data_IF_087990130549
#
_entry.id   IF_087990130549
#
_cell.length_a   1.000
_cell.length_b   1.000
_cell.length_c   1.000
_cell.angle_alpha   90.00
_cell.angle_beta   90.00
_cell.angle_gamma   90.00
#
_symmetry.space_group_name_H-M   'P 1'
#
loop_
_entity.id
_entity.type
_entity.pdbx_description
1 polymer ?
#
# COMPACT_ATOMS: atom_id res chain seq x y z
N UNK A 1 -0.35 40.58 -25.83
CA UNK A 1 -0.12 39.72 -24.69
C UNK A 1 -1.27 38.58 -24.67
N UNK A 2 -0.94 37.50 -24.27
CA UNK A 2 -2.10 36.29 -24.22
C UNK A 2 -2.34 36.42 -22.58
N UNK A 3 -3.96 35.60 -22.83
CA UNK A 3 -4.14 35.47 -21.27
C UNK A 3 -3.47 34.21 -20.23
N UNK A 4 -3.46 34.97 -19.05
CA UNK A 4 -2.57 34.43 -17.45
C UNK A 4 -3.38 33.06 -17.58
N UNK A 5 -2.58 31.81 -17.31
CA UNK A 5 -2.34 30.57 -17.22
C UNK A 5 -3.44 30.49 -16.51
N UNK A 6 -4.48 29.06 -16.27
CA UNK A 6 -5.69 28.75 -15.52
C UNK A 6 -4.71 28.23 -14.25
N UNK A 7 -5.05 28.60 -13.34
CA UNK A 7 -4.64 28.31 -11.89
C UNK A 7 -5.23 27.13 -11.85
N UNK A 8 -4.53 25.70 -11.30
CA UNK A 8 -5.20 24.16 -11.00
C UNK A 8 -6.21 23.83 -10.29
N UNK A 9 -7.00 24.26 -10.10
CA UNK A 9 -8.01 23.94 -9.08
C UNK A 9 -7.52 22.36 -8.22
N UNK A 10 -6.91 23.00 -7.44
CA UNK A 10 -6.64 22.27 -6.53
C UNK A 10 -8.12 21.51 -5.56
N UNK A 11 -8.60 20.47 -5.89
CA UNK A 11 -9.80 19.57 -5.28
C UNK A 11 -9.47 19.25 -3.41
N UNK A 12 -10.59 20.38 -3.28
CA UNK A 12 -10.31 19.99 -1.87
C UNK A 12 -11.37 18.84 -0.65
N UNK A 13 -11.09 17.78 -0.23
CA UNK A 13 -12.09 17.18 0.43
C UNK A 13 -12.03 17.12 1.93
N UNK A 14 -13.14 17.08 2.46
CA UNK A 14 -13.23 17.26 3.73
C UNK A 14 -13.18 15.94 3.99
N UNK A 15 -12.20 15.60 5.03
CA UNK A 15 -11.62 14.57 5.82
C UNK A 15 -12.10 15.19 7.12
N UNK A 16 -13.42 13.96 8.02
CA UNK A 16 -13.53 14.31 9.20
C UNK A 16 -12.74 13.05 10.44
N UNK A 17 -11.91 14.44 11.26
CA UNK A 17 -11.41 13.34 12.55
C UNK A 17 -12.41 12.61 13.51
N UNK A 18 -13.24 11.58 13.50
CA UNK A 18 -14.16 10.94 13.99
C UNK A 18 -13.57 10.46 15.25
N UNK A 19 -12.91 10.16 15.48
CA UNK A 19 -12.11 10.25 16.93
C UNK A 19 -12.23 11.01 17.69
N UNK A 20 -11.86 12.58 17.78
CA UNK A 20 -12.04 13.71 18.32
C UNK A 20 -13.51 14.07 18.47
N UNK A 21 -14.50 13.86 17.14
CA UNK A 21 -15.42 13.83 16.85
C UNK A 21 -16.29 12.72 18.56
N UNK A 22 -15.72 11.32 18.35
CA UNK A 22 -16.32 11.38 19.91
C UNK A 22 -15.86 11.30 20.90
N UNK A 23 -14.78 12.08 20.97
CA UNK A 23 -14.29 12.26 22.23
C UNK A 23 -14.93 13.60 22.77
N UNK A 24 -15.18 14.40 21.60
CA UNK A 24 -15.52 15.58 21.91
C UNK A 24 -17.35 15.24 22.65
N UNK A 25 -18.20 14.54 22.10
CA UNK A 25 -19.51 13.93 22.45
C UNK A 25 -19.14 13.08 23.98
N UNK A 26 -18.58 12.53 24.25
CA UNK A 26 -18.42 12.27 25.77
C UNK A 26 -18.29 13.23 26.74
N UNK A 27 -17.86 14.18 25.97
CA UNK A 27 -17.30 15.76 27.47
C UNK A 27 -18.98 16.02 27.53
N UNK A 28 -19.56 15.59 28.15
CA UNK A 28 -21.26 15.68 27.99
C UNK A 28 -21.39 17.66 29.08
N UNK A 29 -20.68 18.16 29.17
CA UNK A 29 -20.91 19.54 29.38
C UNK A 29 -21.14 20.51 28.45
N UNK A 30 -21.89 20.21 27.29
CA UNK A 30 -21.82 20.94 26.04
C UNK A 30 -23.10 22.09 26.11
N UNK A 31 -22.85 23.31 26.47
CA UNK A 31 -23.93 24.20 26.79
C UNK A 31 -25.19 24.47 25.52
N UNK A 32 -25.21 23.99 24.43
CA UNK A 32 -26.26 23.60 23.80
C UNK A 32 -27.29 22.68 23.98
N UNK A 33 -27.08 21.83 24.82
CA UNK A 33 -27.79 20.50 25.10
C UNK A 33 -28.37 21.10 26.31
N UNK A 34 -28.15 21.85 27.33
CA UNK A 34 -28.50 22.01 28.25
C UNK A 34 -29.91 22.97 28.33
N UNK A 35 -30.50 22.88 26.81
CA UNK A 35 -31.64 24.15 26.80
C UNK A 35 -32.51 22.79 26.16
N UNK A 36 -32.68 21.85 26.03
CA UNK A 36 -33.37 20.51 25.92
C UNK A 36 -34.15 20.39 27.28
N UNK A 37 -35.19 20.56 27.38
CA UNK A 37 -36.34 19.84 28.65
C UNK A 37 -36.45 18.21 28.87
N UNK A 38 -36.16 18.17 29.66
CA UNK A 38 -36.08 16.95 30.39
C UNK A 38 -37.61 16.05 30.18
N UNK A 39 -38.53 16.87 30.37
CA UNK A 39 -39.90 16.26 30.01
C UNK A 39 -40.89 16.65 28.47
N UNK A 40 -40.27 15.86 27.72
CA UNK A 40 -40.91 16.38 26.58
C UNK A 40 -42.03 15.02 26.11
N UNK A 41 -43.22 16.55 26.14
CA UNK A 41 -45.00 15.90 25.78
C UNK A 41 -45.47 16.57 24.79
N UNK A 42 -45.03 17.67 24.11
CA UNK A 42 -45.66 17.90 22.77
C UNK A 42 -44.86 17.96 21.43
N UNK A 43 -45.41 17.87 20.39
CA UNK A 43 -44.45 17.61 19.28
C UNK A 43 -43.57 18.84 18.66
N UNK A 44 -44.00 20.02 19.13
CA UNK A 44 -43.06 20.97 18.85
C UNK A 44 -42.06 21.04 19.59
N UNK A 45 -42.20 20.25 21.37
CA UNK A 45 -40.52 20.17 21.50
C UNK A 45 -39.88 18.95 21.21
N UNK A 46 -40.17 18.35 20.50
CA UNK A 46 -40.09 17.05 19.67
C UNK A 46 -39.29 17.70 18.90
N UNK A 47 -39.90 18.49 18.07
CA UNK A 47 -38.84 19.09 16.69
C UNK A 47 -37.83 20.01 16.96
N UNK A 48 -38.29 21.04 17.88
CA UNK A 48 -37.07 21.68 18.39
C UNK A 48 -35.68 21.20 19.09
N UNK A 49 -36.30 19.75 19.66
CA UNK A 49 -35.27 19.13 20.39
C UNK A 49 -34.52 17.85 19.12
N UNK A 50 -35.23 17.86 17.93
CA UNK A 50 -34.54 17.01 17.11
C UNK A 50 -33.68 18.05 16.48
N UNK A 51 -33.98 19.48 15.88
CA UNK A 51 -33.46 20.73 15.68
C UNK A 51 -31.90 20.99 16.58
N UNK A 52 -32.22 20.89 17.73
CA UNK A 52 -31.01 21.61 18.56
C UNK A 52 -30.11 20.21 18.34
N UNK A 53 -30.63 18.66 18.37
CA UNK A 53 -29.43 17.83 18.69
C UNK A 53 -28.32 17.65 16.91
N UNK A 54 -29.84 18.22 15.89
CA UNK A 54 -28.67 18.30 14.50
C UNK A 54 -28.15 19.40 14.11
N UNK A 55 -28.15 20.41 15.05
CA UNK A 55 -27.14 21.67 15.09
C UNK A 55 -26.11 21.16 15.99
N UNK A 56 -26.28 20.55 16.76
CA UNK A 56 -25.21 20.00 17.55
C UNK A 56 -24.27 19.22 17.15
N UNK A 57 -24.99 18.36 16.29
CA UNK A 57 -23.85 17.15 15.40
C UNK A 57 -23.42 18.15 14.52
N UNK A 58 -23.82 18.83 14.12
CA UNK A 58 -23.51 19.68 12.43
C UNK A 58 -22.13 20.61 13.06
N UNK A 59 -22.52 21.06 13.82
CA UNK A 59 -21.51 22.33 14.35
C UNK A 59 -20.38 21.29 14.86
N UNK A 60 -20.08 20.64 15.63
CA UNK A 60 -19.18 19.98 16.07
C UNK A 60 -18.31 18.38 14.93
N UNK A 61 -19.30 18.43 14.21
CA UNK A 61 -18.84 17.96 12.53
C UNK A 61 -17.46 18.73 12.08
N UNK A 62 -18.54 19.78 11.71
CA UNK A 62 -17.74 20.96 10.79
C UNK A 62 -16.40 21.27 11.80
N UNK A 63 -16.19 21.53 12.91
CA UNK A 63 -15.07 21.85 14.13
C UNK A 63 -13.79 21.23 14.18
N UNK A 64 -14.55 19.59 13.74
CA UNK A 64 -13.38 18.60 13.57
C UNK A 64 -12.95 18.21 11.77
N UNK A 65 -13.94 18.82 10.72
CA UNK A 65 -13.62 18.82 9.31
C UNK A 65 -12.42 19.82 9.20
N UNK A 66 -11.09 18.60 8.49
CA UNK A 66 -10.00 19.57 7.98
C UNK A 66 -10.07 19.46 6.70
N UNK A 67 -9.79 20.74 5.44
CA UNK A 67 -9.67 20.76 4.01
C UNK A 67 -8.63 19.84 4.29
N UNK A 68 -8.71 18.51 3.57
CA UNK A 68 -7.13 18.49 2.98
C UNK A 68 -7.07 18.08 1.74
N UNK A 69 -5.73 18.57 0.91
CA UNK A 69 -6.17 18.39 -0.55
C UNK A 69 -6.40 16.77 -1.06
N UNK A 70 -7.49 16.75 -1.62
CA UNK A 70 -7.51 15.70 -1.96
C UNK A 70 -6.50 14.60 -3.14
N UNK A 71 -6.06 13.48 -2.43
CA UNK A 71 -5.02 13.22 -3.22
C UNK A 71 -4.68 13.76 -4.49
N UNK A 72 -4.15 14.58 -5.26
CA UNK A 72 -3.81 14.33 -6.62
C UNK A 72 -3.17 13.13 -6.81
N UNK A 73 -4.14 12.14 -6.79
CA UNK A 73 -3.98 11.08 -8.29
C UNK A 73 -2.69 10.78 -8.96
N UNK A 74 -2.20 9.89 -7.75
CA UNK A 74 -0.48 9.05 -8.15
C UNK A 74 -0.08 9.53 -9.54
N UNK A 75 0.99 10.66 -9.48
CA UNK A 75 2.17 11.22 -10.81
C UNK A 75 1.32 10.82 -11.98
N UNK A 76 0.26 11.32 -12.16
CA UNK A 76 0.01 11.86 -13.67
C UNK A 76 1.15 12.13 -14.40
N UNK A 77 1.78 11.23 -15.56
CA UNK A 77 2.85 11.47 -16.57
C UNK A 77 2.48 12.76 -17.18
N UNK A 78 3.06 13.45 -17.24
CA UNK A 78 3.46 14.60 -18.44
C UNK A 78 2.48 14.49 -19.95
N UNK A 79 1.84 15.16 -20.52
CA UNK A 79 1.26 15.00 -21.75
C UNK A 79 1.65 14.24 -22.61
N UNK A 80 2.95 14.88 -22.95
CA UNK A 80 4.02 13.65 -24.17
C UNK A 80 4.24 12.72 -23.86
N UNK A 81 4.40 12.23 -22.60
CA UNK A 81 5.05 10.84 -22.31
C UNK A 81 3.42 9.84 -22.52
N UNK A 82 2.00 10.72 -21.92
CA UNK A 82 0.73 10.10 -22.55
C UNK A 82 0.54 10.19 -23.67
N UNK A 83 1.17 10.68 -24.85
CA UNK A 83 0.83 10.70 -26.07
C UNK A 83 1.84 9.47 -26.76
N UNK A 84 2.52 9.69 -26.02
CA UNK A 84 3.94 8.25 -26.90
C UNK A 84 3.73 7.50 -25.72
N UNK A 85 2.94 6.65 -25.23
CA UNK A 85 2.13 5.67 -24.89
C UNK A 85 1.19 5.32 -25.83
N UNK A 86 0.01 6.10 -26.07
CA UNK A 86 -1.04 5.93 -27.33
C UNK A 86 0.03 5.32 -28.20
N UNK A 87 1.08 6.17 -28.74
CA UNK A 87 1.58 6.15 -30.19
C UNK A 87 1.89 4.43 -30.48
N UNK A 88 2.43 4.37 -29.24
CA UNK A 88 3.26 2.74 -28.53
C UNK A 88 2.41 1.69 -28.74
N UNK A 89 0.86 1.94 -28.11
CA UNK A 89 0.06 0.93 -28.28
C UNK A 89 -0.58 0.90 -29.82
N UNK A 90 -0.55 1.71 -30.15
CA UNK A 90 -1.23 1.82 -31.98
C UNK A 90 -0.62 0.99 -32.51
N UNK A 91 1.00 1.11 -32.36
CA UNK A 91 1.94 0.57 -32.77
C UNK A 91 2.04 -0.79 -32.72
N UNK A 92 1.54 -1.18 -31.34
CA UNK A 92 1.20 -2.40 -30.99
C UNK A 92 0.31 -3.38 -31.55
N UNK A 93 -0.94 -2.45 -31.48
CA UNK A 93 -1.99 -3.23 -32.27
C UNK A 93 -1.98 -3.44 -33.92
N UNK A 94 -1.17 -2.28 -34.33
CA UNK A 94 -0.82 -3.00 -36.00
C UNK A 94 0.37 -4.30 -36.11
N UNK A 95 0.78 -3.90 -34.95
CA UNK A 95 1.99 -5.29 -35.11
C UNK A 95 1.48 -6.43 -35.10
N UNK A 96 0.98 -6.42 -34.14
CA UNK A 96 -0.22 -7.78 -33.73
C UNK A 96 -1.58 -7.77 -34.71
N UNK A 97 -2.06 -7.42 -35.33
CA UNK A 97 -2.85 -7.32 -37.31
C UNK A 97 -2.40 -7.89 -37.80
N UNK A 98 -1.49 -7.08 -37.89
CA UNK A 98 -0.25 -7.65 -39.45
C UNK A 98 1.25 -7.61 -38.76
N UNK A 99 1.30 -9.14 -38.65
CA UNK A 99 3.05 -9.45 -38.49
C UNK A 99 4.30 -9.18 -39.17
N UNK A 100 4.49 -7.83 -39.51
CA UNK A 100 5.88 -7.51 -40.43
C UNK A 100 6.57 -7.55 -39.34
N UNK A 101 7.65 -7.57 -40.34
CA UNK A 101 9.38 -7.36 -40.17
C UNK A 101 9.12 -5.56 -39.56
N UNK A 102 8.82 -4.66 -40.20
CA UNK A 102 9.04 -3.53 -39.97
C UNK A 102 7.70 -2.80 -38.76
N UNK A 103 6.68 -3.44 -39.10
CA UNK A 103 5.51 -3.23 -37.95
C UNK A 103 6.47 -3.75 -35.81
N UNK A 104 6.80 -4.63 -36.28
CA UNK A 104 7.46 -5.40 -35.22
C UNK A 104 8.76 -4.43 -34.41
N UNK A 105 9.53 -3.76 -35.74
CA UNK A 105 10.85 -3.00 -35.45
C UNK A 105 10.27 -1.55 -34.65
N UNK A 106 9.60 -1.16 -35.21
CA UNK A 106 8.27 0.45 -34.75
C UNK A 106 8.45 -0.24 -33.10
N UNK A 107 7.40 -0.91 -33.27
CA UNK A 107 6.77 -1.35 -31.86
C UNK A 107 7.56 -1.28 -30.72
N UNK A 108 8.79 -2.72 -30.82
CA UNK A 108 9.43 -2.42 -29.94
C UNK A 108 10.77 -0.95 -29.82
N UNK A 109 10.76 -0.60 -30.88
CA UNK A 109 11.19 1.19 -30.84
C UNK A 109 10.91 1.83 -30.01
N UNK A 110 9.12 2.18 -30.15
CA UNK A 110 8.81 3.33 -29.18
C UNK A 110 8.53 2.31 -27.80
N UNK A 111 8.22 1.16 -27.77
CA UNK A 111 8.62 0.50 -26.22
C UNK A 111 9.88 1.07 -25.42
N UNK A 112 10.67 1.01 -26.01
CA UNK A 112 12.26 1.40 -25.90
C UNK A 112 11.97 2.61 -25.31
N UNK A 113 11.42 3.72 -26.32
CA UNK A 113 11.40 5.27 -26.17
C UNK A 113 10.26 5.41 -24.89
N UNK A 114 9.56 4.55 -24.79
CA UNK A 114 8.54 4.61 -23.98
C UNK A 114 9.21 4.83 -22.58
N UNK A 115 10.16 3.53 -22.18
CA UNK A 115 10.88 3.10 -21.21
C UNK A 115 11.57 4.42 -20.61
N UNK A 116 12.35 5.00 -21.43
CA UNK A 116 13.70 5.84 -22.12
C UNK A 116 12.84 7.16 -21.20
N UNK A 117 11.76 7.33 -21.59
CA UNK A 117 11.32 9.00 -21.50
C UNK A 117 10.54 8.64 -19.63
N UNK A 118 9.96 7.49 -19.81
CA UNK A 118 9.36 7.21 -18.31
C UNK A 118 10.56 7.23 -17.49
N UNK A 119 11.91 7.00 -17.27
CA UNK A 119 13.27 6.76 -16.21
C UNK A 119 13.68 7.91 -16.40
N UNK A 120 13.38 9.10 -17.40
CA UNK A 120 14.45 10.36 -17.34
C UNK A 120 13.20 11.06 -16.55
N UNK A 121 11.65 11.22 -16.50
CA UNK A 121 10.98 11.68 -15.77
C UNK A 121 11.07 11.34 -14.10
N UNK A 122 11.13 9.67 -13.89
CA UNK A 122 11.44 9.64 -12.30
C UNK A 122 12.64 9.88 -11.97
N UNK A 123 13.29 9.95 -12.92
CA UNK A 123 15.15 10.56 -12.39
C UNK A 123 14.89 11.82 -12.04
N UNK A 124 14.76 12.87 -13.21
CA UNK A 124 14.03 14.19 -12.85
C UNK A 124 13.91 14.34 -11.61
N UNK A 125 12.25 14.05 -10.99
CA UNK A 125 11.38 13.78 -10.05
C UNK A 125 12.36 13.54 -8.82
N UNK A 126 13.82 12.57 -9.09
CA UNK A 126 14.08 12.43 -8.24
C UNK A 126 15.03 13.05 -7.64
N UNK A 127 15.61 13.73 -8.80
CA UNK A 127 16.39 15.10 -8.73
C UNK A 127 15.64 16.12 -8.36
N UNK A 128 14.42 16.62 -8.21
CA UNK A 128 14.17 17.67 -7.87
C UNK A 128 13.88 17.61 -6.22
N UNK A 129 13.18 16.23 -5.96
CA UNK A 129 13.11 15.84 -4.70
C UNK A 129 14.87 15.94 -3.85
N UNK A 130 15.77 15.52 -4.06
CA UNK A 130 16.98 15.65 -3.74
C UNK A 130 17.68 17.14 -3.72
N UNK A 131 17.10 17.62 -4.25
CA UNK A 131 17.47 19.11 -4.49
C UNK A 131 16.84 20.27 -3.33
N UNK A 132 15.64 20.10 -3.15
CA UNK A 132 14.72 20.43 -2.06
C UNK A 132 15.27 20.27 -0.84
N UNK A 133 15.65 18.92 -0.20
CA UNK A 133 16.24 18.35 0.68
C UNK A 133 17.46 19.13 0.81
N UNK A 134 18.14 19.08 -0.21
CA UNK A 134 19.79 19.91 0.24
C UNK A 134 19.51 21.36 0.94
N UNK A 135 17.89 21.84 0.10
CA UNK A 135 17.73 22.85 1.32
C UNK A 135 16.70 23.26 2.32
N UNK A 136 16.27 22.00 2.53
CA UNK A 136 15.90 22.01 3.81
C UNK A 136 15.88 20.59 4.74
N UNK A 137 15.84 20.93 5.74
CA UNK A 137 16.21 20.03 6.69
C UNK A 137 14.89 19.14 7.71
N UNK A 138 13.63 19.39 6.91
CA UNK A 138 12.34 19.11 7.22
C UNK A 138 11.82 18.15 6.22
N UNK A 139 12.44 18.35 5.00
CA UNK A 139 12.49 17.31 3.70
C UNK A 139 13.01 15.97 4.07
N UNK A 140 14.35 15.59 4.80
CA UNK A 140 14.98 14.88 5.44
C UNK A 140 14.17 13.76 6.26
N UNK A 141 13.57 14.60 7.20
CA UNK A 141 12.77 13.76 8.18
C UNK A 141 12.03 13.27 7.67
N UNK A 142 10.76 13.82 6.73
CA UNK A 142 9.58 12.98 5.84
C UNK A 142 10.37 12.21 5.31
N UNK A 143 10.95 12.08 4.56
CA UNK A 143 12.03 10.89 3.80
C UNK A 143 12.28 9.93 4.90
N UNK A 144 13.08 9.85 5.70
CA UNK A 144 13.47 8.94 6.69
C UNK A 144 12.31 8.52 7.05
N UNK A 145 11.02 9.31 7.11
CA UNK A 145 10.11 8.56 7.84
C UNK A 145 9.33 7.57 7.23
N UNK A 146 9.28 8.02 5.64
CA UNK A 146 8.87 6.97 4.57
C UNK A 146 9.54 5.90 4.55
N UNK A 147 10.39 6.04 3.93
CA UNK A 147 11.53 5.06 4.21
C UNK A 147 11.63 4.17 4.78
N UNK A 148 11.56 4.55 6.20
CA UNK A 148 11.20 3.54 7.67
C UNK A 148 9.89 2.91 7.55
N UNK A 149 8.42 3.55 6.73
CA UNK A 149 7.49 2.91 7.23
C UNK A 149 6.83 2.11 5.51
N UNK A 150 8.31 2.01 4.46
CA UNK A 150 7.44 1.35 3.67
C UNK A 150 8.07 -0.25 3.36
N UNK A 151 9.02 -0.65 4.58
CA UNK A 151 9.25 -1.93 4.14
C UNK A 151 9.48 -3.02 5.77
N UNK A 152 8.73 -2.01 6.68
CA UNK A 152 9.79 -2.69 7.85
C UNK A 152 8.61 -4.02 8.38
N UNK A 153 8.22 -5.23 7.75
CA UNK A 153 7.22 -5.97 8.49
C UNK A 153 8.21 -6.28 9.49
N UNK A 154 7.69 -5.85 10.76
CA UNK A 154 8.64 -6.74 12.11
C UNK A 154 8.54 -8.09 11.93
N UNK A 155 10.00 -8.67 11.65
CA UNK A 155 9.97 -10.09 11.71
C UNK A 155 9.58 -10.28 13.54
N UNK A 156 8.41 -11.45 13.43
CA UNK A 156 8.00 -11.65 14.78
C UNK A 156 8.97 -12.38 15.33
N UNK A 157 9.41 -12.18 17.00
CA UNK A 157 9.92 -12.80 17.61
C UNK A 157 9.73 -14.18 18.03
N UNK A 158 11.29 -14.66 18.03
CA UNK A 158 10.88 -15.98 17.64
C UNK A 158 10.49 -17.28 18.95
N UNK A 159 9.43 -17.60 18.65
CA UNK A 159 8.93 -18.34 20.43
C UNK A 159 8.61 -19.99 20.57
N UNK A 160 9.46 -20.02 21.62
CA UNK A 160 9.63 -21.70 21.81
C UNK A 160 8.08 -22.43 21.95
N UNK A 161 8.21 -23.84 21.93
CA UNK A 161 6.53 -23.97 21.98
C UNK A 161 5.99 -24.23 22.65
N UNK A 162 6.22 -23.11 24.09
CA UNK A 162 5.58 -23.10 25.19
C UNK A 162 5.43 -21.62 25.13
N UNK A 163 5.40 -20.65 23.85
CA UNK A 163 4.91 -19.76 23.66
C UNK A 163 5.81 -18.63 24.07
N UNK A 164 6.79 -19.06 25.20
CA UNK A 164 7.49 -17.74 25.53
C UNK A 164 8.62 -17.05 24.14
N UNK A 165 8.89 -15.52 24.16
CA UNK A 165 9.58 -15.39 23.39
C UNK A 165 10.93 -15.98 23.70
N UNK A 166 11.94 -15.84 22.59
CA UNK A 166 13.55 -15.66 22.64
C UNK A 166 14.55 -14.79 22.79
N UNK A 167 14.86 -14.33 23.84
CA UNK A 167 15.38 -12.75 23.92
C UNK A 167 16.94 -13.02 23.80
N UNK A 168 17.58 -13.99 23.96
CA UNK A 168 18.61 -13.89 24.18
C UNK A 168 19.41 -15.30 23.05
N UNK A 169 20.69 -15.25 22.80
CA UNK A 169 21.29 -16.42 21.34
C UNK A 169 21.35 -17.67 21.36
N UNK A 170 21.35 -17.94 22.63
CA UNK A 170 21.40 -19.24 23.13
C UNK A 170 19.62 -19.96 23.05
N UNK A 171 18.97 -19.13 23.56
CA UNK A 171 17.57 -19.26 23.83
C UNK A 171 17.09 -19.62 22.31
N UNK A 172 17.41 -19.15 21.05
CA UNK A 172 17.12 -18.81 20.29
C UNK A 172 18.34 -20.24 19.17
N UNK A 173 19.19 -20.38 19.81
CA UNK A 173 19.71 -21.47 19.02
C UNK A 173 19.06 -22.80 19.27
N UNK A 174 18.45 -23.13 20.34
CA UNK A 174 17.71 -24.20 21.24
C UNK A 174 16.31 -24.11 20.49
N UNK A 175 15.90 -23.25 20.44
CA UNK A 175 14.31 -23.14 19.36
C UNK A 175 14.47 -23.35 17.96
N UNK A 176 15.62 -23.16 17.76
CA UNK A 176 16.09 -23.82 15.99
C UNK A 176 16.32 -25.13 16.42
N UNK A 177 17.22 -25.54 17.13
CA UNK A 177 17.34 -27.01 17.54
C UNK A 177 16.53 -28.05 17.34
N UNK A 178 15.33 -27.83 18.32
CA UNK A 178 14.09 -28.51 18.89
C UNK A 178 13.15 -28.14 17.40
N UNK A 179 13.42 -27.53 16.61
CA UNK A 179 12.85 -27.10 15.70
C UNK A 179 13.08 -28.25 14.16
N UNK A 180 14.29 -28.01 14.18
CA UNK A 180 15.15 -29.09 12.89
C UNK A 180 14.78 -30.35 13.27
N UNK A 181 15.18 -30.79 14.93
CA UNK A 181 14.84 -32.27 15.46
C UNK A 181 13.47 -32.50 15.43
N UNK A 182 12.60 -31.96 15.27
CA UNK A 182 11.08 -31.98 15.34
C UNK A 182 11.00 -32.91 13.75
N UNK A 183 11.35 -31.41 12.88
CA UNK A 183 11.16 -31.63 11.04
C UNK A 183 11.90 -32.97 10.43
N UNK A 184 13.06 -33.23 11.31
CA UNK A 184 13.82 -34.28 10.76
C UNK A 184 13.61 -35.71 12.00
N UNK A 185 12.45 -35.77 12.56
CA UNK A 185 12.26 -36.84 13.30
C UNK A 185 11.26 -38.34 12.71
N UNK A 186 10.94 -38.23 11.96
CA UNK A 186 9.94 -39.12 10.61
C UNK A 186 10.00 -38.24 9.66
N UNK A 187 10.25 -38.48 8.49
CA UNK A 187 9.60 -39.36 7.13
C UNK A 187 10.92 -40.33 6.55
N UNK A 188 10.84 -41.42 6.62
CA UNK A 188 11.07 -42.73 5.53
C UNK A 188 9.97 -43.82 5.65
N UNK A 189 9.46 -43.99 5.13
CA UNK A 189 8.61 -45.18 5.03
C UNK A 189 9.55 -46.20 4.95
N UNK A 190 9.41 -47.65 5.53
CA UNK A 190 9.92 -49.16 5.74
C UNK A 190 10.05 -49.00 4.14
N UNK A 191 11.67 -49.32 3.75
CA UNK A 191 12.34 -49.08 2.37
C UNK A 191 11.61 -50.09 1.41
N UNK A 192 10.76 -49.52 0.37
CA UNK A 192 9.95 -50.93 -0.31
C UNK A 192 10.98 -51.58 -1.27
N UNK A 193 10.99 -53.22 -0.15
CA UNK A 193 11.66 -54.15 -0.28
C UNK A 193 11.65 -54.45 -1.84
N UNK A 194 10.56 -54.75 -2.53
CA UNK A 194 10.55 -55.04 -4.16
C UNK A 194 10.61 -54.06 -5.07
N UNK A 195 11.06 -52.34 -4.67
CA UNK A 195 12.12 -51.83 -5.81
C UNK A 195 13.30 -51.86 -5.19
N UNK A 196 14.07 -51.79 -4.22
CA UNK A 196 14.96 -52.63 -3.94
C UNK A 196 15.68 -53.90 -4.49
N UNK A 197 14.90 -55.12 -4.54
CA UNK A 197 15.17 -56.11 -5.48
C UNK A 197 15.04 -55.66 -7.11
N UNK A 198 14.18 -55.03 -7.27
CA UNK A 198 14.02 -54.65 -9.27
C UNK A 198 15.41 -53.76 -9.48
N UNK A 199 16.19 -53.30 -8.66
CA UNK A 199 17.37 -52.63 -8.87
C UNK A 199 18.28 -53.74 -8.90
N UNK A 200 18.43 -54.54 -7.54
CA UNK A 200 19.58 -55.67 -8.12
C UNK A 200 19.37 -56.29 -9.32
N UNK A 201 18.32 -56.87 -9.51
CA UNK A 201 18.10 -57.52 -10.98
C UNK A 201 18.26 -56.78 -12.11
N UNK A 202 17.88 -55.06 -12.24
CA UNK A 202 18.56 -54.86 -13.49
C UNK A 202 20.00 -54.93 -13.73
N UNK A 203 20.79 -54.23 -12.66
CA UNK A 203 22.13 -54.24 -12.39
C UNK A 203 22.69 -55.20 -12.51
N UNK A 204 22.29 -56.59 -12.52
CA UNK A 204 22.55 -58.17 -13.01
C UNK A 204 22.72 -58.20 -14.09
N UNK A 205 21.29 -58.34 -15.09
CA UNK A 205 21.18 -57.82 -16.40
C UNK A 205 22.16 -57.40 -17.67
N UNK A 206 22.81 -55.97 -16.50
CA UNK A 206 23.60 -55.28 -17.34
C UNK A 206 25.08 -55.59 -16.98
N UNK A 207 25.02 -56.29 -16.27
CA UNK A 207 26.78 -56.51 -16.34
C UNK A 207 27.20 -58.04 -16.72
N UNK A 208 26.17 -58.85 -17.51
CA UNK A 208 26.78 -60.06 -17.84
C UNK A 208 25.56 -60.30 -19.30
N UNK A 209 26.80 -59.65 -20.62
CA UNK A 209 25.84 -59.85 -22.02
C UNK A 209 25.86 -61.64 -21.99
#
# INVERSE_FOLDING_TARGET
MGPLDGGRSISLIKITDWKKVSTAFEKINTPPLNSIPDDIRTTEEIDHAIGALTNHVRTVVEKWERKVPASSDRRKYPPDILELIRTKNAALRRASAYPTLEYRTRARALQHEVKACVQEFRNESWSDLMEEIRLSHQGFWKITKALKTEEYTPIPPLQRPNGSIALDDAVVAECIADSIETQCSHVSPPHDIARINSIEEEVLQKTFP
#
